data_IF_280496021420
#
_entry.id   IF_280496021420
#
_cell.length_a   1.000
_cell.length_b   1.000
_cell.length_c   1.000
_cell.angle_alpha   90.00
_cell.angle_beta   90.00
_cell.angle_gamma   90.00
#
_symmetry.space_group_name_H-M   'P 1'
#
loop_
_entity.id
_entity.type
_entity.pdbx_description
1 polymer ?
#
# COMPACT_ATOMS: atom_id res chain seq x y z
N UNK A 1 -43.82 25.41 -34.49
CA UNK A 1 -41.95 26.45 -35.09
C UNK A 1 -42.24 27.01 -33.93
N UNK A 2 -41.05 26.99 -32.81
CA UNK A 2 -40.89 28.10 -31.57
C UNK A 2 -39.30 27.88 -31.81
N UNK A 3 -38.75 28.75 -32.24
CA UNK A 3 -36.64 28.79 -32.22
C UNK A 3 -36.46 29.67 -30.86
N UNK A 4 -35.91 28.73 -30.14
CA UNK A 4 -35.25 29.44 -28.68
C UNK A 4 -34.15 29.26 -29.11
N UNK A 5 -33.60 30.89 -28.98
CA UNK A 5 -32.73 31.56 -29.32
C UNK A 5 -31.93 31.22 -28.13
N UNK A 6 -30.82 30.45 -27.99
CA UNK A 6 -29.37 30.78 -26.92
C UNK A 6 -28.61 31.86 -26.96
N UNK A 7 -28.37 32.04 -25.99
CA UNK A 7 -27.13 33.67 -25.74
C UNK A 7 -25.68 33.13 -25.28
N UNK A 8 -24.97 32.97 -26.01
CA UNK A 8 -23.66 32.68 -25.58
C UNK A 8 -23.01 34.00 -25.06
N UNK A 9 -22.63 33.53 -23.84
CA UNK A 9 -21.79 34.59 -23.06
C UNK A 9 -20.61 34.03 -23.04
N UNK A 10 -19.68 34.90 -24.04
CA UNK A 10 -18.29 35.22 -24.21
C UNK A 10 -17.62 36.74 -23.92
N UNK A 11 -16.50 36.94 -23.08
CA UNK A 11 -16.30 38.05 -22.97
C UNK A 11 -16.12 38.03 -21.21
N UNK A 12 -14.80 37.55 -20.59
CA UNK A 12 -14.12 38.14 -19.80
C UNK A 12 -12.63 37.91 -20.11
N UNK A 13 -12.01 38.93 -20.66
CA UNK A 13 -10.30 39.04 -20.81
C UNK A 13 -10.08 39.41 -19.89
N UNK A 14 -8.92 39.14 -18.56
CA UNK A 14 -8.41 40.27 -17.65
C UNK A 14 -6.61 40.21 -18.99
N UNK A 15 -6.88 41.68 -18.51
CA UNK A 15 -5.61 42.24 -19.27
C UNK A 15 -4.19 42.46 -18.47
N UNK A 16 -3.12 41.75 -18.89
CA UNK A 16 -1.59 42.45 -17.94
C UNK A 16 -0.97 41.90 -17.24
N UNK A 17 -0.09 41.17 -17.49
CA UNK A 17 1.52 41.02 -17.30
C UNK A 17 2.38 40.24 -18.04
N UNK A 18 2.70 41.20 -19.59
CA UNK A 18 3.56 40.24 -20.48
C UNK A 18 5.23 40.62 -19.40
N UNK A 19 5.55 39.89 -18.62
CA UNK A 19 7.10 39.69 -18.01
C UNK A 19 7.66 39.36 -19.79
N UNK A 20 8.31 39.83 -20.15
CA UNK A 20 9.48 39.65 -20.93
C UNK A 20 10.83 38.89 -20.36
N UNK A 21 10.60 37.21 -21.43
CA UNK A 21 11.43 36.18 -20.77
C UNK A 21 13.12 37.02 -21.70
N UNK A 22 14.00 37.41 -21.59
CA UNK A 22 15.26 37.57 -21.80
C UNK A 22 15.82 36.36 -21.95
N UNK A 23 16.23 35.56 -23.09
CA UNK A 23 17.38 34.99 -22.93
C UNK A 23 18.49 34.75 -22.77
N UNK A 24 19.44 34.94 -21.37
CA UNK A 24 20.98 34.76 -21.38
C UNK A 24 20.92 33.37 -21.70
N UNK A 25 22.05 33.44 -23.10
CA UNK A 25 22.34 32.37 -23.15
C UNK A 25 23.88 32.01 -22.43
N UNK A 26 23.64 30.89 -21.54
CA UNK A 26 24.65 30.52 -20.55
C UNK A 26 25.56 29.23 -21.06
N UNK A 27 26.27 29.89 -21.63
CA UNK A 27 27.70 28.74 -22.33
C UNK A 27 28.44 28.32 -21.54
N UNK A 28 28.50 27.17 -20.69
CA UNK A 28 29.10 26.27 -20.01
C UNK A 28 30.46 25.68 -20.95
N UNK A 29 31.68 25.99 -21.08
CA UNK A 29 32.36 25.94 -21.58
C UNK A 29 33.37 24.35 -20.30
N UNK A 30 33.53 23.73 -21.14
CA UNK A 30 34.65 22.69 -20.96
C UNK A 30 34.61 22.66 -19.17
N UNK A 31 34.33 20.96 -18.96
CA UNK A 31 34.57 20.42 -17.51
C UNK A 31 34.16 19.09 -18.00
N UNK A 32 35.00 17.63 -18.68
CA UNK A 32 34.67 16.83 -18.39
C UNK A 32 35.71 16.28 -16.95
N UNK A 33 35.28 15.82 -16.42
CA UNK A 33 35.75 14.77 -14.97
C UNK A 33 35.00 13.67 -14.95
N UNK A 34 36.28 12.53 -14.87
CA UNK A 34 35.52 11.61 -15.12
C UNK A 34 34.70 10.35 -14.40
N UNK A 35 33.75 10.11 -15.20
CA UNK A 35 32.54 8.93 -14.22
C UNK A 35 32.85 7.70 -13.87
N UNK A 36 33.92 7.49 -14.48
CA UNK A 36 34.24 6.05 -14.88
C UNK A 36 35.21 5.50 -13.65
N UNK A 37 35.70 6.88 -12.98
CA UNK A 37 36.66 6.36 -11.67
C UNK A 37 35.61 5.73 -10.21
N UNK A 38 34.21 6.70 -10.00
CA UNK A 38 33.97 6.71 -9.14
C UNK A 38 33.03 5.13 -9.43
N UNK A 39 33.01 4.61 -10.28
CA UNK A 39 32.03 3.32 -10.30
C UNK A 39 33.30 2.21 -10.08
N UNK A 40 34.90 2.60 -10.13
CA UNK A 40 35.43 1.38 -9.75
C UNK A 40 35.42 1.35 -7.80
N UNK A 41 35.30 2.75 -7.08
CA UNK A 41 36.06 2.50 -6.58
C UNK A 41 34.73 1.98 -5.55
N UNK A 42 33.34 2.44 -5.78
CA UNK A 42 32.01 1.54 -5.43
C UNK A 42 32.34 -0.13 -5.68
N UNK A 43 32.77 -0.59 -6.72
CA UNK A 43 32.86 -1.80 -6.60
C UNK A 43 33.63 -2.80 -5.65
N UNK A 44 34.79 -1.94 -5.48
CA UNK A 44 35.46 -2.51 -4.26
C UNK A 44 35.16 -2.87 -2.79
N UNK A 45 34.49 -1.63 -2.63
CA UNK A 45 33.64 -1.60 -1.32
C UNK A 45 32.76 -2.96 -0.83
N UNK A 46 32.48 -2.82 -2.09
CA UNK A 46 31.21 -4.19 -1.97
C UNK A 46 31.73 -5.39 -2.31
N UNK A 47 32.80 -5.63 -2.53
CA UNK A 47 33.54 -7.53 -2.60
C UNK A 47 34.04 -7.01 -1.12
N UNK A 48 34.56 -6.06 -0.32
CA UNK A 48 35.36 -6.23 1.23
C UNK A 48 34.01 -6.40 1.98
N UNK A 49 33.06 -5.69 1.97
CA UNK A 49 31.68 -6.09 2.72
C UNK A 49 31.19 -7.76 2.55
N UNK A 50 31.27 -8.25 1.63
CA UNK A 50 30.73 -9.99 1.28
C UNK A 50 32.25 -10.41 2.15
N UNK A 51 33.40 -10.38 2.13
CA UNK A 51 34.33 -10.61 2.37
C UNK A 51 34.03 -11.21 4.18
N UNK A 52 33.89 -10.21 4.73
CA UNK A 52 33.59 -10.31 6.16
C UNK A 52 32.19 -11.08 6.75
N UNK A 53 30.79 -10.71 5.69
CA UNK A 53 30.15 -12.02 6.17
C UNK A 53 30.09 -13.08 6.04
N UNK A 54 30.94 -13.53 5.42
CA UNK A 54 31.82 -15.51 5.60
C UNK A 54 32.46 -15.83 6.42
N UNK A 55 33.27 -14.97 7.25
CA UNK A 55 34.44 -15.33 8.61
C UNK A 55 33.48 -15.84 9.94
N UNK A 56 32.14 -14.86 9.72
CA UNK A 56 31.20 -15.25 10.98
C UNK A 56 30.47 -16.83 10.63
N UNK A 57 30.19 -17.79 10.01
CA UNK A 57 29.68 -18.53 9.91
C UNK A 57 30.55 -20.31 9.92
N UNK A 58 31.52 -20.21 10.73
CA UNK A 58 32.16 -20.96 11.52
C UNK A 58 32.26 -21.61 12.65
N UNK A 59 31.81 -21.49 13.69
CA UNK A 59 32.22 -22.17 14.59
C UNK A 59 30.81 -22.67 15.48
N UNK A 60 30.22 -23.85 15.21
CA UNK A 60 29.70 -24.89 16.21
C UNK A 60 28.81 -26.71 15.60
N UNK A 61 30.34 -27.09 15.59
CA UNK A 61 29.48 -28.32 15.50
C UNK A 61 30.61 -29.87 16.33
N UNK A 62 30.08 -29.94 17.61
CA UNK A 62 30.30 -30.97 18.10
C UNK A 62 29.62 -31.39 19.72
N UNK A 63 28.53 -32.06 19.57
CA UNK A 63 28.46 -33.45 20.58
C UNK A 63 26.99 -33.65 21.06
N UNK A 64 27.10 -34.86 20.68
CA UNK A 64 26.41 -36.28 20.13
C UNK A 64 25.10 -36.62 20.98
N UNK A 65 24.33 -37.30 20.87
CA UNK A 65 23.06 -37.67 20.70
C UNK A 65 22.83 -39.50 21.32
N UNK A 66 21.84 -39.31 22.25
CA UNK A 66 21.91 -40.92 22.72
C UNK A 66 20.44 -41.57 22.07
N UNK A 67 20.48 -42.32 20.93
CA UNK A 67 19.13 -42.98 20.86
C UNK A 67 18.22 -43.57 21.83
N UNK A 68 16.55 -43.70 21.93
CA UNK A 68 15.94 -44.65 22.71
C UNK A 68 14.85 -44.77 21.77
N UNK A 69 14.89 -46.26 21.14
CA UNK A 69 14.15 -46.67 20.56
C UNK A 69 12.34 -46.82 21.20
N UNK A 70 11.67 -46.46 20.27
CA UNK A 70 10.08 -47.60 20.41
C UNK A 70 8.94 -47.38 20.77
N UNK A 71 7.90 -47.21 20.50
CA UNK A 71 6.67 -47.52 20.61
C UNK A 71 5.89 -46.71 22.03
N UNK A 72 4.66 -46.47 22.14
CA UNK A 72 3.51 -47.00 21.56
C UNK A 72 2.16 -45.63 21.53
N UNK A 73 1.43 -45.87 21.18
CA UNK A 73 -0.15 -44.92 21.15
C UNK A 73 -0.79 -45.32 22.41
N UNK A 74 -1.15 -44.48 23.09
CA UNK A 74 -2.00 -44.25 24.25
C UNK A 74 -2.56 -43.50 23.87
N UNK A 75 -3.67 -43.03 23.78
CA UNK A 75 -5.37 -42.21 23.46
C UNK A 75 -6.37 -42.49 24.25
N UNK A 76 -5.83 -41.36 24.81
CA UNK A 76 -7.60 -40.25 25.73
C UNK A 76 -7.53 -40.89 27.21
N UNK A 77 -8.47 -40.44 28.09
CA UNK A 77 -9.21 -38.45 27.85
C UNK A 77 -8.95 -37.40 29.08
N UNK A 78 -8.61 -36.17 29.56
CA UNK A 78 -8.86 -35.54 30.54
C UNK A 78 -9.55 -34.56 30.37
N UNK A 79 -10.64 -34.01 29.95
CA UNK A 79 -11.85 -33.06 30.96
C UNK A 79 -10.86 -32.64 32.40
N UNK A 80 -10.84 -31.22 32.82
CA UNK A 80 -10.07 -31.37 34.28
C UNK A 80 -9.21 -30.39 34.24
N UNK A 81 -8.26 -29.80 33.76
CA UNK A 81 -7.02 -29.08 33.61
C UNK A 81 -7.81 -27.70 34.44
N UNK A 82 -7.65 -27.43 35.61
CA UNK A 82 -7.96 -26.61 36.68
C UNK A 82 -6.42 -25.57 36.09
N UNK A 83 -7.31 -23.92 35.69
CA UNK A 83 -6.37 -23.03 35.15
C UNK A 83 -5.85 -22.37 36.56
N UNK A 84 -5.41 -22.39 36.82
CA UNK A 84 -4.75 -22.24 38.04
C UNK A 84 -4.88 -20.28 37.81
N UNK A 85 -6.15 -19.75 38.41
CA UNK A 85 -6.42 -18.51 39.02
C UNK A 85 -5.05 -17.86 39.13
N UNK A 86 -4.14 -17.02 38.80
CA UNK A 86 -3.44 -16.15 39.38
C UNK A 86 -3.72 -15.03 40.15
N UNK A 87 -3.77 -15.00 41.74
CA UNK A 87 -3.90 -13.84 42.28
C UNK A 87 -3.53 -12.71 41.39
N UNK A 88 -4.68 -11.93 41.40
CA UNK A 88 -5.17 -10.67 41.38
C UNK A 88 -4.27 -10.19 42.45
N UNK A 89 -3.31 -9.26 42.00
CA UNK A 89 -2.74 -8.69 42.83
C UNK A 89 -2.90 -7.36 42.37
N UNK A 90 -3.75 -6.23 43.32
CA UNK A 90 -4.21 -5.09 42.56
C UNK A 90 -2.94 -4.15 42.38
N UNK A 91 -2.55 -4.36 41.26
CA UNK A 91 -1.75 -3.35 40.22
C UNK A 91 -2.92 -2.07 40.10
N UNK A 92 -2.73 -1.05 41.26
CA UNK A 92 -3.34 0.07 40.52
C UNK A 92 -3.52 0.47 38.82
N UNK A 93 -4.62 0.51 38.47
CA UNK A 93 -4.94 0.14 37.27
C UNK A 93 -4.62 1.02 36.23
N UNK A 94 -3.17 0.95 35.60
CA UNK A 94 -2.29 2.28 34.63
C UNK A 94 -3.61 1.92 33.62
N UNK A 95 -4.44 2.27 33.15
CA UNK A 95 -5.31 2.69 32.59
C UNK A 95 -4.72 3.60 31.30
N UNK A 96 -4.13 3.10 30.57
CA UNK A 96 -3.45 3.84 29.26
C UNK A 96 -4.24 4.32 28.40
N UNK A 97 -5.44 3.83 27.92
CA UNK A 97 -5.83 3.83 26.51
C UNK A 97 -7.13 4.32 26.53
N UNK A 98 -8.09 5.56 25.74
CA UNK A 98 -8.96 5.39 25.43
C UNK A 98 -9.71 4.55 24.44
N UNK A 99 -10.98 4.16 24.34
CA UNK A 99 -11.65 3.58 23.68
C UNK A 99 -12.70 5.02 23.20
N UNK A 100 -12.73 5.04 21.86
CA UNK A 100 -13.87 5.72 21.49
C UNK A 100 -14.66 5.19 20.36
N UNK A 101 -15.99 4.80 20.05
CA UNK A 101 -16.74 4.38 19.18
C UNK A 101 -18.05 4.98 19.02
N UNK A 102 -18.36 4.86 18.12
CA UNK A 102 -19.84 5.72 17.23
C UNK A 102 -18.97 7.05 16.28
N UNK A 103 -17.77 7.01 16.02
CA UNK A 103 -16.97 7.86 15.20
C UNK A 103 -17.91 8.39 14.35
N UNK A 104 -18.46 9.77 13.69
CA UNK A 104 -18.93 10.01 12.46
C UNK A 104 -18.03 9.87 11.49
N UNK A 105 -18.56 9.85 10.44
CA UNK A 105 -17.91 9.57 8.78
C UNK A 105 -16.99 11.30 8.81
N UNK A 106 -15.75 11.56 8.30
CA UNK A 106 -15.15 12.34 8.21
C UNK A 106 -14.71 12.99 9.36
N UNK A 107 -14.68 12.28 10.46
CA UNK A 107 -13.97 12.43 11.86
C UNK A 107 -12.75 11.71 12.07
N UNK A 108 -11.80 11.90 11.07
CA UNK A 108 -10.47 11.12 11.49
C UNK A 108 -9.20 11.63 12.31
N UNK A 109 -7.79 10.90 11.88
CA UNK A 109 -6.84 11.07 12.57
C UNK A 109 -7.12 12.91 13.08
N UNK A 110 -6.58 13.64 11.94
CA UNK A 110 -6.54 14.77 12.08
C UNK A 110 -7.38 15.69 12.50
N UNK A 111 -8.53 15.77 12.41
CA UNK A 111 -9.86 16.17 13.07
C UNK A 111 -9.75 15.56 14.65
N UNK A 112 -9.68 14.66 14.76
CA UNK A 112 -9.69 13.92 16.15
C UNK A 112 -8.54 14.44 17.13
N UNK A 113 -7.31 14.75 16.66
CA UNK A 113 -6.33 15.24 17.09
C UNK A 113 -6.64 16.64 17.12
N UNK A 114 -6.91 17.52 16.13
CA UNK A 114 -7.29 18.64 17.10
C UNK A 114 -8.44 18.86 17.87
N UNK A 115 -9.54 18.30 18.13
CA UNK A 115 -10.83 17.94 18.74
C UNK A 115 -10.04 17.46 20.63
N UNK A 116 -9.58 16.40 20.39
CA UNK A 116 -8.96 15.74 21.29
C UNK A 116 -7.32 16.73 22.59
N UNK A 117 -7.01 17.44 21.46
CA UNK A 117 -5.92 18.11 22.45
C UNK A 117 -5.99 19.20 23.25
N UNK A 118 -7.31 20.21 23.17
CA UNK A 118 -8.24 20.61 24.30
C UNK A 118 -7.75 20.31 25.66
N UNK A 119 -8.12 18.94 25.96
CA UNK A 119 -7.78 17.78 27.11
C UNK A 119 -6.51 17.69 27.46
N UNK A 120 -5.65 17.31 26.07
CA UNK A 120 -4.37 17.55 26.44
C UNK A 120 -3.74 16.58 25.62
N UNK A 121 -2.16 16.74 25.44
CA UNK A 121 -0.85 16.09 24.37
C UNK A 121 -1.03 14.52 24.02
N UNK A 122 -1.75 14.61 23.02
CA UNK A 122 -1.74 13.37 22.33
C UNK A 122 -0.48 12.79 22.39
N UNK A 123 -0.55 11.25 22.41
CA UNK A 123 1.12 10.06 22.02
C UNK A 123 0.73 9.47 20.94
N UNK A 124 -0.30 9.28 21.31
CA UNK A 124 -0.70 7.80 19.94
C UNK A 124 -2.07 8.07 19.69
N UNK A 125 -2.42 8.17 18.30
CA UNK A 125 -4.13 8.30 17.60
C UNK A 125 -3.88 7.26 16.52
N UNK A 126 -5.15 6.44 17.02
CA UNK A 126 -5.17 5.73 15.75
C UNK A 126 -7.04 5.13 16.08
N UNK A 127 -7.71 5.40 14.33
CA UNK A 127 -8.73 4.79 14.13
C UNK A 127 -8.88 3.50 13.35
N UNK A 128 -9.66 2.87 13.42
CA UNK A 128 -9.76 1.31 13.30
C UNK A 128 -10.25 1.15 11.63
N UNK A 129 -10.18 1.23 10.99
CA UNK A 129 -10.01 0.63 9.26
C UNK A 129 -10.42 -0.40 8.77
N UNK A 130 -11.48 -0.79 7.95
CA UNK A 130 -11.33 -2.06 7.09
C UNK A 130 -10.59 -2.17 6.19
N UNK A 131 -9.23 -3.45 5.99
CA UNK A 131 -8.33 -3.48 5.45
C UNK A 131 -8.45 -3.84 3.79
N UNK A 132 -9.49 -3.86 3.95
CA UNK A 132 -9.94 -4.04 1.99
C UNK A 132 -10.36 -3.28 1.31
N UNK A 133 -11.23 -2.34 2.20
CA UNK A 133 -12.41 -1.16 1.68
C UNK A 133 -11.53 0.09 2.45
N UNK A 134 -10.91 0.24 2.99
CA UNK A 134 -10.11 1.34 3.74
C UNK A 134 -11.54 2.13 4.39
N UNK A 135 -12.39 1.99 4.48
CA UNK A 135 -13.64 2.51 5.01
C UNK A 135 -13.17 2.34 6.99
N UNK A 136 -13.85 3.55 7.54
CA UNK A 136 -13.47 3.25 8.76
C UNK A 136 -14.91 2.37 9.59
N UNK A 137 -14.21 1.74 10.34
CA UNK A 137 -14.90 1.06 11.48
C UNK A 137 -15.86 1.86 12.62
N UNK A 138 -15.58 2.93 12.21
CA UNK A 138 -16.41 4.45 13.47
C UNK A 138 -15.68 3.44 14.88
N UNK A 139 -14.59 3.23 15.08
CA UNK A 139 -14.04 3.57 16.25
C UNK A 139 -12.23 3.91 16.37
N UNK A 140 -11.91 4.34 17.23
CA UNK A 140 -10.50 4.42 17.69
C UNK A 140 -10.01 3.98 18.78
N UNK A 141 -8.49 4.50 19.16
CA UNK A 141 -7.88 4.31 20.00
C UNK A 141 -7.49 5.38 20.55
N UNK A 142 -7.11 6.35 21.80
CA UNK A 142 -6.02 7.34 21.82
C UNK A 142 -5.05 7.17 22.90
N UNK A 143 -3.94 7.69 23.13
CA UNK A 143 -3.67 7.06 24.10
C UNK A 143 -2.82 8.65 24.21
N UNK A 144 -3.01 9.86 25.54
CA UNK A 144 -2.45 10.09 26.03
C UNK A 144 -0.98 10.29 26.65
N UNK A 145 -0.39 11.67 26.54
CA UNK A 145 1.17 11.47 27.33
C UNK A 145 0.55 11.33 29.12
N UNK A 146 -0.58 11.96 29.60
CA UNK A 146 -0.97 11.46 31.24
C UNK A 146 -1.61 10.91 30.83
N UNK A 147 -2.19 9.08 30.64
CA UNK A 147 -3.32 9.11 30.83
C UNK A 147 -4.49 9.04 32.06
N UNK A 148 -3.61 8.56 33.12
CA UNK A 148 -4.12 8.87 34.52
C UNK A 148 -5.28 9.24 34.58
N UNK A 149 -4.87 10.77 34.82
CA UNK A 149 -5.82 11.67 35.24
C UNK A 149 -6.50 12.18 33.45
N UNK A 150 -5.93 12.31 32.95
CA UNK A 150 -6.64 12.86 31.37
C UNK A 150 -7.44 12.04 30.57
N UNK A 151 -7.16 11.04 30.78
CA UNK A 151 -8.15 9.74 30.49
C UNK A 151 -8.94 9.72 30.90
N UNK A 152 -9.44 9.58 32.18
CA UNK A 152 -10.43 9.77 33.06
C UNK A 152 -11.76 11.11 32.80
N UNK A 153 -10.89 12.06 32.96
CA UNK A 153 -11.78 13.12 32.34
C UNK A 153 -12.77 13.08 31.27
N UNK A 154 -12.16 12.79 30.33
CA UNK A 154 -12.29 12.36 28.64
C UNK A 154 -13.18 11.42 28.62
N UNK A 155 -13.25 10.55 29.46
CA UNK A 155 -14.63 9.43 29.31
C UNK A 155 -15.46 9.78 30.37
N UNK A 156 -15.66 10.56 31.59
CA UNK A 156 -16.64 11.03 32.09
C UNK A 156 -17.82 11.86 30.74
N UNK A 157 -16.34 12.88 30.52
CA UNK A 157 -16.94 14.65 29.84
C UNK A 157 -17.64 14.17 28.42
N UNK A 158 -16.69 13.12 27.75
CA UNK A 158 -16.70 12.77 26.57
C UNK A 158 -18.19 11.09 26.39
N UNK A 159 -18.72 10.47 27.39
CA UNK A 159 -19.20 9.75 27.55
C UNK A 159 -20.75 9.85 26.77
N UNK A 160 -21.42 9.68 25.80
CA UNK A 160 -22.53 9.84 25.28
C UNK A 160 -22.41 11.56 24.78
N UNK A 161 -22.03 11.76 23.65
CA UNK A 161 -21.13 13.65 23.69
C UNK A 161 -21.90 13.57 21.93
N UNK A 162 -23.27 14.21 21.88
CA UNK A 162 -23.54 14.33 20.25
C UNK A 162 -22.68 15.32 19.65
N UNK A 163 -21.92 14.10 18.56
CA UNK A 163 -21.13 14.83 17.43
C UNK A 163 -21.84 14.31 16.54
N UNK A 164 -22.39 15.39 15.47
CA UNK A 164 -23.28 15.49 14.21
C UNK A 164 -24.01 14.76 14.77
N UNK A 165 -25.04 13.80 13.53
CA UNK A 165 -25.84 12.68 14.00
C UNK A 165 -25.86 11.80 15.31
N UNK A 166 -24.41 11.18 15.94
CA UNK A 166 -23.87 10.12 16.47
C UNK A 166 -23.56 10.50 17.62
N UNK A 167 -23.92 9.44 18.90
CA UNK A 167 -23.62 9.80 20.43
C UNK A 167 -22.20 8.67 20.15
N UNK A 168 -21.60 9.78 20.65
CA UNK A 168 -20.30 9.00 21.18
C UNK A 168 -20.17 8.21 22.06
N UNK A 169 -19.64 7.02 22.29
CA UNK A 169 -19.43 6.10 23.23
C UNK A 169 -17.93 6.15 23.54
N UNK A 170 -17.28 6.73 24.82
CA UNK A 170 -16.17 6.67 25.19
C UNK A 170 -15.93 5.83 26.14
N UNK A 171 -14.83 5.11 26.13
CA UNK A 171 -14.57 3.86 27.91
C UNK A 171 -12.99 3.73 27.98
N UNK A 172 -12.89 4.05 29.12
CA UNK A 172 -11.30 3.45 29.75
C UNK A 172 -10.99 1.84 29.61
N UNK A 173 -10.03 1.73 28.39
CA UNK A 173 -9.84 -0.07 28.63
C UNK A 173 -8.26 -0.06 29.90
N UNK A 174 -8.47 -1.06 30.53
CA UNK A 174 -7.33 -1.44 31.39
C UNK A 174 -6.33 -1.64 30.35
N UNK A 175 -4.74 -2.40 30.82
CA UNK A 175 -3.96 -2.27 30.12
C UNK A 175 -3.90 -3.71 29.70
N UNK A 176 -4.57 -4.70 30.26
CA UNK A 176 -4.66 -6.02 30.03
C UNK A 176 -5.17 -6.27 28.59
N UNK A 177 -6.40 -5.71 28.58
CA UNK A 177 -7.35 -5.73 27.58
C UNK A 177 -7.27 -4.91 25.79
N UNK A 178 -5.59 -3.93 26.20
CA UNK A 178 -4.91 -3.75 24.99
C UNK A 178 -4.13 -4.78 24.57
N UNK A 179 -4.44 -5.01 22.84
CA UNK A 179 -3.84 -6.08 22.63
C UNK A 179 -2.55 -5.24 21.99
N UNK A 180 -0.82 -5.87 22.34
CA UNK A 180 0.39 -5.59 22.21
C UNK A 180 0.77 -4.97 20.93
N UNK A 181 0.08 -5.66 19.64
CA UNK A 181 -0.39 -5.01 18.57
C UNK A 181 -1.24 -3.90 18.16
N UNK A 182 -1.32 -3.19 18.89
CA UNK A 182 -2.53 -2.27 18.90
C UNK A 182 -1.92 -0.94 17.73
N UNK A 183 -0.91 -0.47 18.80
CA UNK A 183 0.22 0.68 18.31
C UNK A 183 1.11 0.50 16.62
N UNK A 184 0.66 -0.33 16.15
CA UNK A 184 1.56 -1.05 14.62
C UNK A 184 0.88 0.09 13.49
N UNK A 185 2.18 0.77 13.25
CA UNK A 185 1.77 1.67 11.92
C UNK A 185 1.18 3.08 12.06
N UNK A 186 1.11 3.36 13.62
CA UNK A 186 0.71 4.74 13.80
C UNK A 186 0.69 5.79 12.76
N UNK A 187 2.64 5.74 12.99
CA UNK A 187 3.26 6.89 12.57
C UNK A 187 3.29 6.91 11.01
N UNK A 188 2.42 6.45 10.34
CA UNK A 188 2.37 5.94 8.92
C UNK A 188 1.09 6.77 8.31
N UNK A 189 1.36 7.22 7.48
CA UNK A 189 -0.40 8.31 6.89
C UNK A 189 -1.02 6.81 5.83
N UNK A 190 -1.99 7.02 6.55
CA UNK A 190 -3.20 6.16 5.67
C UNK A 190 -3.15 6.14 4.46
N UNK A 191 -3.27 5.37 3.66
CA UNK A 191 -3.24 5.10 1.67
C UNK A 191 -4.30 4.26 1.90
N UNK A 192 -5.50 4.49 1.13
CA UNK A 192 -6.11 3.20 0.93
C UNK A 192 -5.69 2.30 0.39
N UNK A 193 -6.41 1.40 0.31
CA UNK A 193 -6.28 0.14 -0.58
C UNK A 193 -6.52 0.08 -1.53
N UNK A 194 -5.66 -0.23 -2.73
CA UNK A 194 -5.79 -0.36 -4.02
C UNK A 194 -6.53 -1.32 -4.52
N UNK A 195 -7.58 -0.83 -5.47
CA UNK A 195 -8.41 -2.09 -5.98
C UNK A 195 -7.66 -2.60 -6.99
N UNK A 196 -7.11 -3.40 -6.54
CA UNK A 196 -5.84 -4.73 -7.35
C UNK A 196 -6.76 -5.44 -8.86
N UNK A 197 -7.76 -5.25 -8.53
CA UNK A 197 -9.09 -5.96 -9.42
C UNK A 197 -9.28 -4.79 -10.25
N UNK A 198 -9.54 -4.07 -10.48
CA UNK A 198 -9.98 -2.98 -11.00
C UNK A 198 -8.32 -2.17 -12.13
N UNK A 199 -7.56 -2.18 -11.35
CA UNK A 199 -6.30 -2.24 -11.69
C UNK A 199 -5.97 -3.14 -12.91
N UNK A 200 -5.75 -4.25 -12.59
CA UNK A 200 -5.84 -5.49 -13.43
C UNK A 200 -6.61 -5.63 -14.73
N UNK A 201 -8.23 -5.03 -14.65
CA UNK A 201 -9.15 -4.86 -15.23
C UNK A 201 -8.06 -3.86 -16.21
N UNK A 202 -8.65 -2.42 -15.74
CA UNK A 202 -7.54 -1.51 -16.43
C UNK A 202 -6.05 -1.89 -17.32
N UNK A 203 -5.32 -2.35 -16.85
CA UNK A 203 -4.18 -3.44 -17.64
C UNK A 203 -4.68 -4.47 -18.75
N UNK A 204 -5.41 -5.38 -18.17
CA UNK A 204 -5.98 -6.53 -19.00
C UNK A 204 -6.82 -5.98 -20.42
N UNK A 205 -7.69 -4.65 -20.01
CA UNK A 205 -8.55 -4.43 -21.29
C UNK A 205 -7.46 -3.21 -21.91
N UNK A 206 -6.29 -2.67 -21.47
CA UNK A 206 -5.85 -1.67 -22.16
C UNK A 206 -5.14 -2.05 -23.34
N UNK A 207 -5.82 -1.28 -24.76
CA UNK A 207 -5.53 -1.49 -26.05
C UNK A 207 -3.63 -1.56 -26.13
N UNK A 208 -3.58 -1.77 -27.82
CA UNK A 208 -2.28 -1.84 -27.61
C UNK A 208 -1.87 -0.58 -28.33
N UNK A 209 -0.66 -0.44 -28.29
CA UNK A 209 -0.09 1.09 -28.62
C UNK A 209 0.40 0.73 -30.28
N UNK A 210 0.21 1.80 -30.63
CA UNK A 210 0.69 1.32 -32.35
C UNK A 210 2.09 0.93 -32.71
N UNK A 211 2.88 1.68 -31.64
CA UNK A 211 4.31 0.98 -32.30
C UNK A 211 4.18 -0.27 -31.32
N UNK A 212 3.52 -0.85 -30.79
CA UNK A 212 3.12 -2.18 -30.37
C UNK A 212 2.27 -2.87 -31.09
N UNK A 213 1.64 -2.22 -31.93
CA UNK A 213 1.51 -2.79 -33.14
C UNK A 213 2.09 -3.39 -34.36
N UNK A 214 2.70 -2.21 -34.73
CA UNK A 214 3.31 -2.15 -35.72
C UNK A 214 4.97 -3.35 -35.37
N UNK A 215 5.46 -3.30 -34.24
CA UNK A 215 6.00 -4.79 -33.40
C UNK A 215 5.17 -6.28 -34.00
N UNK A 216 3.82 -5.96 -33.39
CA UNK A 216 2.91 -7.81 -33.68
C UNK A 216 3.32 -7.67 -35.26
N UNK A 217 2.53 -6.66 -36.40
CA UNK A 217 2.47 -6.81 -37.92
C UNK A 217 4.10 -7.61 -38.45
N UNK A 218 5.20 -7.20 -37.81
CA UNK A 218 6.71 -7.13 -38.20
C UNK A 218 6.78 -8.84 -37.89
N UNK A 219 6.04 -9.50 -36.97
CA UNK A 219 6.30 -10.66 -36.09
C UNK A 219 5.44 -11.59 -36.91
N UNK A 220 4.67 -11.23 -37.28
CA UNK A 220 3.16 -12.06 -37.88
C UNK A 220 4.12 -11.98 -39.61
N UNK A 221 4.45 -10.99 -40.15
CA UNK A 221 4.97 -11.24 -41.61
C UNK A 221 6.49 -11.66 -41.29
N UNK A 222 7.26 -12.06 -40.39
CA UNK A 222 8.20 -13.00 -40.35
C UNK A 222 7.76 -14.23 -40.22
N UNK A 223 6.78 -14.38 -39.50
CA UNK A 223 6.06 -16.24 -39.31
C UNK A 223 5.99 -16.30 -40.25
N UNK A 224 5.00 -15.21 -41.29
CA UNK A 224 4.46 -16.17 -42.70
C UNK A 224 5.28 -16.52 -43.62
N UNK A 225 6.28 -15.76 -43.95
CA UNK A 225 7.49 -15.51 -44.51
C UNK A 225 8.43 -17.24 -44.15
N UNK A 226 8.48 -17.79 -42.80
CA UNK A 226 9.14 -19.17 -42.66
C UNK A 226 7.89 -19.95 -42.72
N UNK A 227 6.58 -19.69 -42.93
CA UNK A 227 5.84 -20.56 -43.24
C UNK A 227 5.87 -21.33 -44.29
N UNK A 228 6.08 -19.85 -45.70
CA UNK A 228 5.63 -20.18 -46.94
C UNK A 228 7.11 -21.31 -47.16
N UNK A 229 7.91 -20.64 -46.85
CA UNK A 229 9.78 -21.21 -46.95
C UNK A 229 9.54 -23.00 -46.36
N UNK A 230 8.48 -22.97 -45.35
CA UNK A 230 7.87 -24.70 -44.95
C UNK A 230 7.33 -25.41 -46.38
N UNK A 231 6.54 -24.91 -46.63
CA UNK A 231 5.33 -25.29 -47.69
C UNK A 231 5.98 -25.53 -49.23
N UNK A 232 7.22 -24.53 -49.40
CA UNK A 232 7.36 -24.64 -50.61
C UNK A 232 8.32 -25.86 -50.28
N UNK A 233 9.51 -26.03 -49.22
CA UNK A 233 10.24 -27.65 -49.09
C UNK A 233 9.37 -28.42 -49.31
N UNK A 234 8.31 -28.86 -48.49
CA UNK A 234 7.21 -29.48 -48.41
C UNK A 234 6.93 -30.05 -49.84
N UNK A 235 6.76 -29.67 -50.97
CA UNK A 235 6.08 -29.53 -51.80
C UNK A 235 4.69 -29.37 -52.47
N UNK A 236 4.32 -28.89 -50.77
CA UNK A 236 2.97 -28.37 -51.18
C UNK A 236 2.73 -27.42 -51.90
N UNK A 237 1.64 -27.25 -52.80
CA UNK A 237 1.33 -26.05 -53.80
C UNK A 237 0.08 -25.39 -52.66
N UNK A 238 0.71 -24.55 -52.42
CA UNK A 238 -1.03 -23.47 -51.40
C UNK A 238 -0.15 -21.97 -51.00
N UNK A 239 -0.79 -21.71 -52.02
CA UNK A 239 -1.19 -20.31 -52.26
C UNK A 239 -1.80 -19.49 -50.64
N UNK A 240 -0.83 -18.95 -49.93
CA UNK A 240 -1.36 -18.53 -48.39
C UNK A 240 -1.82 -17.15 -48.88
N UNK A 241 -3.40 -16.63 -48.72
CA UNK A 241 -3.89 -15.20 -48.74
C UNK A 241 -2.78 -14.43 -48.70
N UNK A 242 -3.00 -13.35 -48.76
CA UNK A 242 -2.35 -11.85 -48.05
C UNK A 242 -2.93 -11.23 -46.51
N UNK A 243 -2.06 -11.16 -45.78
CA UNK A 243 -2.62 -10.97 -44.50
C UNK A 243 -2.68 -9.46 -44.78
N UNK A 244 -3.90 -8.85 -44.51
CA UNK A 244 -3.82 -7.75 -44.29
C UNK A 244 -3.95 -7.24 -43.52
N UNK A 245 -3.19 -6.22 -42.47
CA UNK A 245 -3.11 -5.57 -41.62
C UNK A 245 -4.02 -4.68 -41.05
N UNK A 246 -4.85 -4.68 -40.44
CA UNK A 246 -5.45 -3.37 -40.35
C UNK A 246 -4.52 -2.06 -39.27
N UNK A 247 -4.67 -1.07 -39.86
CA UNK A 247 -3.80 0.05 -39.42
C UNK A 247 -4.21 0.54 -38.15
N UNK A 248 -5.20 -0.16 -37.68
CA UNK A 248 -6.08 0.35 -36.20
C UNK A 248 -5.24 -0.40 -35.25
N UNK A 249 -4.45 0.16 -34.18
CA UNK A 249 -3.60 -0.67 -33.13
C UNK A 249 -5.32 -1.59 -32.60
N UNK A 250 -4.95 -2.80 -32.66
CA UNK A 250 -6.05 -4.29 -32.16
C UNK A 250 -5.99 -4.48 -30.36
N UNK A 251 -7.14 -4.81 -29.96
CA UNK A 251 -6.84 -4.97 -28.16
C UNK A 251 -6.12 -5.88 -28.48
N UNK A 252 -5.03 -5.51 -26.48
CA UNK A 252 -4.22 -6.96 -26.42
C UNK A 252 -5.09 -8.11 -26.22
N UNK A 253 -5.90 -8.27 -25.99
CA UNK A 253 -6.71 -9.46 -25.28
C UNK A 253 -7.93 -9.51 -25.80
N UNK A 254 -8.52 -10.23 -26.34
CA UNK A 254 -9.78 -10.58 -26.63
C UNK A 254 -11.10 -10.25 -25.47
N UNK A 255 -12.17 -8.76 -25.56
CA UNK A 255 -13.06 -8.52 -24.54
C UNK A 255 -14.38 -9.48 -24.63
N UNK A 256 -14.65 -10.42 -23.89
CA UNK A 256 -15.52 -10.80 -23.96
C UNK A 256 -16.71 -10.36 -22.86
N UNK A 257 -17.84 -10.09 -23.90
CA UNK A 257 -19.15 -9.14 -23.76
C UNK A 257 -19.61 -9.99 -21.89
#
# INVERSE_FOLDING_TARGET
MCEAQAQDDKDLEWPGLRLSLQQTAYKPSELELDFSELAKSRAEELEVKQAMTKKGKRKSSELDAPVNDGNDVDFLPLEGGSHKILKAEDLENKATVLYIGRIPHGFYEDEMEGFFKQFGTIKRLKIARNNKTGKSKHYGFIEFEYPEVVAKIVADCMHNYLLFEHMLQVYLIPPEHVHPKLWRGVNRRYKPPVDFLQIERKKHNKDRTLEQHQKLLKTILKKDKKRRKKLQAAGIEYECPVIEGADQPIPKKIRFD
#
